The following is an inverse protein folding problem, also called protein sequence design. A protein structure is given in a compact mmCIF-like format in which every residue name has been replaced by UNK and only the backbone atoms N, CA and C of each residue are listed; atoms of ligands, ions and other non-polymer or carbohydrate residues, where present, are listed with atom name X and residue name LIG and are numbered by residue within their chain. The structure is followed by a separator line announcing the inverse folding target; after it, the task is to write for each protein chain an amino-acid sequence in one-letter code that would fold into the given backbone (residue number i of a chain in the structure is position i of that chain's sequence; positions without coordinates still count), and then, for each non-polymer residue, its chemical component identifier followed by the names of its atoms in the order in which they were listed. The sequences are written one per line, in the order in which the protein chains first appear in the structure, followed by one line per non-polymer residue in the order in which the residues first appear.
data_IF_653521292837
#
_entry.id   IF_653521292837
#
_cell.length_a   1.000
_cell.length_b   1.000
_cell.length_c   1.000
_cell.angle_alpha   90.00
_cell.angle_beta   90.00
_cell.angle_gamma   90.00
#
_symmetry.space_group_name_H-M   'P 1'
#
loop_
_entity.id
_entity.type
_entity.pdbx_description
1 polymer ?
#
# COMPACT_ATOMS: atom_id res chain seq x y z
N UNK A 1 43.11 -30.43 -45.53
CA UNK A 1 43.11 -29.81 -43.91
C UNK A 1 42.40 -28.38 -44.22
N UNK A 2 41.25 -28.31 -43.39
CA UNK A 2 40.59 -27.22 -44.14
C UNK A 2 41.45 -26.23 -42.60
N UNK A 3 41.35 -24.97 -43.13
CA UNK A 3 42.89 -23.64 -42.00
C UNK A 3 41.81 -23.56 -41.07
N UNK A 4 42.60 -23.55 -40.40
CA UNK A 4 42.14 -22.98 -38.68
C UNK A 4 40.68 -21.25 -38.82
N UNK A 5 41.09 -20.56 -39.98
CA UNK A 5 40.16 -19.72 -39.88
C UNK A 5 38.56 -20.03 -40.92
N UNK A 6 38.93 -21.09 -41.53
CA UNK A 6 37.26 -21.73 -41.72
C UNK A 6 36.94 -22.66 -40.98
N UNK A 7 37.36 -23.16 -39.78
CA UNK A 7 37.00 -23.45 -38.36
C UNK A 7 35.98 -22.45 -37.98
N UNK A 8 37.11 -21.55 -37.07
CA UNK A 8 36.15 -20.64 -36.37
C UNK A 8 35.63 -19.61 -37.13
N UNK A 9 35.02 -19.76 -38.12
CA UNK A 9 34.11 -18.90 -39.04
C UNK A 9 33.16 -19.34 -39.23
N UNK A 10 32.74 -21.03 -38.58
CA UNK A 10 32.01 -21.97 -38.75
C UNK A 10 31.08 -22.06 -37.53
N UNK A 11 31.98 -21.76 -35.85
CA UNK A 11 32.22 -21.75 -34.81
C UNK A 11 31.00 -20.62 -34.65
N UNK A 12 31.97 -19.31 -34.98
CA UNK A 12 31.19 -18.11 -34.85
C UNK A 12 29.59 -18.04 -35.73
N UNK A 13 29.29 -18.38 -37.09
CA UNK A 13 27.67 -18.83 -37.33
C UNK A 13 27.11 -19.71 -36.56
N UNK A 14 27.56 -20.48 -35.63
CA UNK A 14 26.50 -22.21 -35.30
C UNK A 14 26.06 -21.42 -33.87
N UNK A 15 27.35 -20.40 -33.20
CA UNK A 15 27.23 -19.35 -31.95
C UNK A 15 25.39 -18.43 -32.14
N UNK A 16 26.00 -17.69 -33.41
CA UNK A 16 25.16 -16.59 -33.63
C UNK A 16 23.90 -17.16 -34.15
N UNK A 17 23.58 -18.18 -33.95
CA UNK A 17 22.15 -19.04 -34.70
C UNK A 17 21.62 -19.17 -33.68
N UNK A 18 22.37 -19.90 -32.59
CA UNK A 18 21.62 -20.30 -31.28
C UNK A 18 21.49 -19.23 -30.39
N UNK A 19 21.51 -17.87 -30.81
CA UNK A 19 20.95 -16.38 -30.05
C UNK A 19 19.59 -16.38 -30.69
N UNK A 20 19.48 -16.50 -31.70
CA UNK A 20 17.96 -15.87 -31.64
C UNK A 20 16.86 -16.98 -32.51
N UNK A 21 16.60 -17.90 -31.27
CA UNK A 21 15.57 -18.45 -31.36
C UNK A 21 15.26 -19.06 -29.71
N UNK A 22 15.35 -17.76 -29.07
CA UNK A 22 14.86 -17.42 -27.68
C UNK A 22 13.75 -16.24 -27.82
N UNK A 23 12.94 -16.43 -28.70
CA UNK A 23 11.48 -15.88 -29.01
C UNK A 23 10.64 -16.56 -27.60
N UNK A 24 10.57 -15.92 -26.89
CA UNK A 24 9.63 -16.11 -25.73
C UNK A 24 8.32 -16.19 -25.84
N UNK A 25 7.91 -17.60 -26.39
CA UNK A 25 6.69 -17.26 -26.34
C UNK A 25 5.87 -16.65 -25.00
N UNK A 26 5.27 -15.33 -25.67
CA UNK A 26 4.31 -14.43 -24.58
C UNK A 26 3.68 -15.76 -24.36
N UNK A 27 3.34 -16.50 -23.32
CA UNK A 27 2.12 -16.92 -22.66
C UNK A 27 0.48 -16.02 -23.23
N UNK A 28 0.52 -16.16 -24.07
CA UNK A 28 -1.46 -15.81 -24.14
C UNK A 28 -2.23 -16.51 -23.96
N UNK A 29 -3.00 -15.51 -22.99
CA UNK A 29 -3.82 -15.87 -22.31
C UNK A 29 -5.46 -15.48 -22.12
N UNK A 30 -6.47 -16.27 -22.80
CA UNK A 30 -7.59 -15.76 -23.08
C UNK A 30 -8.59 -16.29 -21.73
N UNK A 31 -9.25 -15.26 -20.83
CA UNK A 31 -10.61 -15.72 -19.98
C UNK A 31 -11.84 -15.48 -20.65
N UNK A 32 -12.67 -16.30 -20.99
CA UNK A 32 -13.73 -16.66 -21.32
C UNK A 32 -14.62 -15.79 -19.90
N UNK A 33 -15.00 -14.70 -19.66
CA UNK A 33 -16.00 -14.30 -18.73
C UNK A 33 -17.45 -14.43 -18.77
N UNK A 34 -18.25 -14.84 -17.96
CA UNK A 34 -19.34 -14.83 -18.10
C UNK A 34 -20.08 -12.90 -18.44
N UNK A 35 -19.69 -12.36 -17.28
CA UNK A 35 -20.02 -11.04 -17.00
C UNK A 35 -18.79 -10.56 -16.92
N UNK A 36 -18.42 -9.26 -17.02
CA UNK A 36 -17.94 -8.31 -16.95
C UNK A 36 -17.95 -6.90 -16.43
N UNK A 37 -17.45 -6.53 -15.16
CA UNK A 37 -18.10 -4.97 -14.59
C UNK A 37 -17.27 -4.02 -16.02
N UNK A 38 -17.87 -2.72 -16.34
CA UNK A 38 -17.19 -1.80 -16.50
C UNK A 38 -16.97 -0.87 -15.67
N UNK A 39 -16.21 -0.56 -15.38
CA UNK A 39 -15.97 0.23 -14.04
C UNK A 39 -16.49 1.75 -14.67
N UNK A 40 -16.22 2.13 -15.67
CA UNK A 40 -16.45 3.97 -15.96
C UNK A 40 -17.72 3.89 -16.34
N UNK A 41 -18.57 2.95 -16.64
CA UNK A 41 -20.02 2.85 -17.25
C UNK A 41 -20.95 2.48 -16.16
N UNK A 42 -20.17 1.75 -15.26
CA UNK A 42 -20.73 0.61 -14.42
C UNK A 42 -21.98 -0.25 -14.86
N UNK A 43 -21.55 -0.71 -15.88
CA UNK A 43 -22.23 -1.56 -17.08
C UNK A 43 -22.00 -3.08 -16.83
N UNK A 44 -22.90 -3.89 -16.91
CA UNK A 44 -22.06 -5.02 -16.85
C UNK A 44 -22.44 -5.67 -18.37
N UNK A 45 -21.14 -6.04 -18.97
CA UNK A 45 -20.83 -6.68 -20.23
C UNK A 45 -20.98 -8.11 -20.30
N UNK A 46 -22.13 -8.61 -20.99
CA UNK A 46 -21.60 -10.53 -21.07
C UNK A 46 -21.12 -10.83 -22.33
N UNK A 47 -20.98 -12.26 -21.62
CA UNK A 47 -20.38 -12.82 -22.78
C UNK A 47 -18.92 -12.38 -23.41
N UNK A 48 -18.00 -11.97 -22.63
CA UNK A 48 -16.93 -11.35 -23.00
C UNK A 48 -15.43 -12.22 -23.23
N UNK A 49 -14.52 -12.20 -23.74
CA UNK A 49 -13.21 -12.56 -23.59
C UNK A 49 -12.22 -11.59 -23.47
N UNK A 50 -11.42 -11.93 -22.42
CA UNK A 50 -9.85 -11.13 -21.84
C UNK A 50 -8.97 -11.43 -22.38
N UNK A 51 -8.28 -10.62 -23.38
CA UNK A 51 -6.84 -11.18 -23.85
C UNK A 51 -5.78 -11.16 -23.62
N UNK A 52 -4.76 -11.83 -22.71
CA UNK A 52 -3.32 -11.14 -21.90
C UNK A 52 -2.53 -11.69 -22.17
N UNK A 53 -1.56 -10.76 -23.05
CA UNK A 53 -0.17 -10.99 -23.65
C UNK A 53 0.45 -10.45 -22.30
N UNK A 54 1.29 -11.47 -21.67
CA UNK A 54 2.39 -11.68 -20.09
C UNK A 54 1.43 -11.38 -19.07
N UNK A 55 1.74 -9.85 -18.74
CA UNK A 55 1.26 -9.58 -17.42
C UNK A 55 0.40 -8.22 -17.92
N UNK A 56 0.16 -7.87 -19.18
CA UNK A 56 -0.69 -6.95 -19.65
C UNK A 56 -2.25 -7.27 -19.99
N UNK A 57 -3.66 -6.83 -19.82
CA UNK A 57 -4.72 -6.82 -20.69
C UNK A 57 -4.02 -6.20 -21.79
N UNK A 58 -4.59 -6.71 -23.27
CA UNK A 58 -4.01 -6.39 -24.66
C UNK A 58 -5.44 -6.03 -25.41
N UNK A 59 -6.91 -6.84 -24.63
CA UNK A 59 -7.78 -6.57 -25.25
C UNK A 59 -9.40 -7.33 -24.34
N UNK A 60 -10.44 -6.30 -24.76
CA UNK A 60 -11.85 -6.97 -23.59
C UNK A 60 -12.76 -7.33 -25.52
N UNK A 61 -12.92 -8.49 -25.87
CA UNK A 61 -13.46 -8.60 -27.14
C UNK A 61 -14.52 -10.00 -26.78
N UNK A 62 -15.74 -9.91 -27.98
CA UNK A 62 -16.50 -11.05 -27.94
C UNK A 62 -15.53 -12.18 -29.16
N UNK A 63 -14.35 -12.09 -29.26
CA UNK A 63 -14.15 -12.90 -30.34
C UNK A 63 -12.65 -13.82 -29.55
N UNK A 64 -12.34 -15.05 -29.55
CA UNK A 64 -11.32 -15.88 -29.47
C UNK A 64 -10.80 -16.00 -30.16
N UNK A 65 -9.35 -15.67 -30.23
CA UNK A 65 -8.30 -15.80 -31.54
C UNK A 65 -7.77 -17.18 -30.81
N UNK A 66 -7.07 -17.66 -32.29
CA UNK A 66 -6.60 -18.97 -32.38
C UNK A 66 -4.85 -19.01 -31.22
N UNK A 67 -4.57 -20.00 -31.17
CA UNK A 67 -3.48 -19.94 -30.35
C UNK A 67 -3.32 -19.69 -29.01
N UNK A 68 -4.76 -18.80 -28.46
CA UNK A 68 -4.64 -18.42 -26.95
C UNK A 68 -4.92 -19.66 -26.09
N UNK A 69 -4.20 -19.87 -25.04
CA UNK A 69 -4.25 -20.54 -23.78
C UNK A 69 -5.42 -20.40 -22.82
N UNK A 70 -6.69 -20.90 -22.82
CA UNK A 70 -7.69 -20.39 -22.53
C UNK A 70 -8.31 -20.71 -20.84
N UNK A 71 -8.60 -19.94 -20.04
CA UNK A 71 -9.02 -20.09 -18.34
C UNK A 71 -10.69 -19.97 -18.94
N UNK A 72 -11.97 -21.04 -18.56
CA UNK A 72 -12.95 -20.65 -18.80
C UNK A 72 -14.10 -20.21 -17.36
N UNK A 73 -14.34 -19.22 -17.37
CA UNK A 73 -15.14 -18.52 -16.30
C UNK A 73 -16.97 -17.92 -16.96
N UNK A 74 -17.19 -18.68 -17.63
CA UNK A 74 -18.16 -18.09 -18.66
C UNK A 74 -19.68 -18.32 -17.69
N UNK A 75 -19.05 -18.75 -16.49
CA UNK A 75 -20.03 -18.64 -15.48
C UNK A 75 -20.46 -17.84 -13.80
N UNK A 76 -19.09 -17.04 -14.19
CA UNK A 76 -18.69 -16.21 -13.07
C UNK A 76 -18.71 -14.61 -13.97
N UNK A 77 -18.90 -13.90 -12.57
CA UNK A 77 -18.58 -12.44 -13.23
C UNK A 77 -16.88 -11.72 -12.71
N UNK A 78 -16.71 -11.17 -13.61
CA UNK A 78 -14.97 -10.81 -13.58
C UNK A 78 -15.38 -9.28 -12.79
N UNK A 79 -14.43 -8.68 -12.43
CA UNK A 79 -14.40 -7.24 -11.92
C UNK A 79 -12.64 -7.65 -12.00
N UNK A 80 -12.06 -6.07 -12.11
CA UNK A 80 -10.86 -5.38 -11.86
C UNK A 80 -10.33 -6.13 -10.21
N UNK A 81 -9.39 -6.29 -10.13
CA UNK A 81 -9.24 -6.35 -9.02
C UNK A 81 -9.49 -5.30 -8.10
N UNK A 82 -9.38 -5.86 -6.56
CA UNK A 82 -9.82 -4.02 -5.41
C UNK A 82 -8.45 -3.58 -4.99
N UNK A 83 -8.97 -2.35 -4.40
CA UNK A 83 -7.65 -1.52 -4.11
C UNK A 83 -8.27 -1.21 -2.38
N UNK A 84 -7.06 -1.58 -1.40
CA UNK A 84 -7.47 -0.73 -0.32
C UNK A 84 -6.68 -0.07 0.19
N UNK A 85 -7.09 0.99 0.38
CA UNK A 85 -6.12 2.59 0.45
C UNK A 85 -5.69 2.53 1.91
N UNK A 86 -6.11 1.61 2.76
CA UNK A 86 -5.64 2.02 4.63
C UNK A 86 -5.74 0.45 4.95
N UNK A 87 -4.22 0.03 4.83
CA UNK A 87 -3.42 -1.33 5.18
C UNK A 87 -2.80 -1.28 6.87
N UNK A 88 -2.46 -2.60 7.11
CA UNK A 88 -1.58 -2.33 8.51
C UNK A 88 -1.19 -4.25 8.00
N UNK A 89 -0.17 -4.50 6.54
CA UNK A 89 -0.39 -6.12 6.68
C UNK A 89 1.22 -6.62 7.36
N UNK A 90 1.72 -5.85 8.15
CA UNK A 90 2.97 -6.11 9.22
C UNK A 90 2.07 -6.65 10.22
N UNK A 91 2.94 -7.92 10.82
CA UNK A 91 2.18 -7.97 12.19
C UNK A 91 1.28 -9.31 12.05
N UNK A 92 1.29 -10.09 13.35
CA UNK A 92 -0.27 -11.47 13.39
C UNK A 92 -1.15 -10.67 14.17
N UNK A 93 -2.12 -11.21 13.29
CA UNK A 93 -3.80 -10.80 14.12
C UNK A 93 -3.83 -11.65 14.99
N UNK A 94 -3.81 -11.24 16.45
CA UNK A 94 -3.88 -11.69 17.70
C UNK A 94 -5.21 -10.96 18.55
N UNK A 95 -5.70 -11.55 19.47
CA UNK A 95 -6.92 -11.17 19.83
C UNK A 95 -6.62 -10.35 21.20
N UNK A 96 -5.68 -10.53 21.75
CA UNK A 96 -4.92 -9.40 22.86
C UNK A 96 -4.20 -8.38 22.51
N UNK A 97 -4.10 -7.33 22.98
CA UNK A 97 -3.95 -6.22 22.64
C UNK A 97 -2.76 -5.94 23.19
N UNK A 98 -2.17 -6.71 23.85
CA UNK A 98 -0.71 -6.54 24.58
C UNK A 98 0.06 -7.59 23.58
N UNK A 99 -0.44 -8.58 22.20
CA UNK A 99 0.54 -8.85 21.90
C UNK A 99 1.61 -8.89 21.49
N UNK A 100 1.66 -7.37 20.51
CA UNK A 100 2.98 -6.77 19.97
C UNK A 100 4.12 -7.04 20.95
N UNK A 101 3.78 -6.65 21.80
CA UNK A 101 4.78 -6.19 22.89
C UNK A 101 5.88 -7.77 23.19
N UNK A 102 5.19 -8.78 22.88
CA UNK A 102 5.70 -10.14 22.68
C UNK A 102 5.97 -11.06 21.79
N UNK A 103 5.78 -10.27 20.52
CA UNK A 103 5.94 -10.60 18.84
C UNK A 103 7.41 -10.10 18.66
N UNK A 104 8.38 -10.66 17.90
CA UNK A 104 9.89 -10.56 17.69
C UNK A 104 9.32 -9.88 16.02
N UNK A 105 10.24 -8.89 15.52
CA UNK A 105 9.96 -8.41 14.36
C UNK A 105 10.28 -9.27 13.46
N UNK A 106 11.13 -10.01 13.25
CA UNK A 106 10.79 -11.52 12.49
C UNK A 106 9.64 -12.54 12.34
N UNK A 107 9.07 -12.36 14.10
CA UNK A 107 7.32 -13.34 13.19
C UNK A 107 6.94 -11.93 13.40
N UNK A 108 6.62 -10.89 13.01
CA UNK A 108 5.93 -9.96 12.64
C UNK A 108 6.29 -9.48 11.18
N UNK A 109 7.38 -9.90 10.78
CA UNK A 109 7.62 -9.90 9.39
C UNK A 109 6.86 -11.32 8.63
N UNK A 110 7.45 -12.16 8.94
CA UNK A 110 6.47 -13.54 8.50
C UNK A 110 4.68 -13.53 8.61
N UNK A 111 4.36 -12.76 9.53
CA UNK A 111 2.65 -12.18 9.61
C UNK A 111 2.57 -11.64 8.08
N UNK A 112 3.36 -10.86 7.68
CA UNK A 112 2.89 -9.55 7.02
C UNK A 112 3.02 -10.61 5.59
N UNK A 113 4.01 -11.47 5.28
CA UNK A 113 3.73 -12.31 3.96
C UNK A 113 2.87 -13.41 4.02
N UNK A 114 2.49 -13.87 5.34
CA UNK A 114 0.85 -14.46 5.34
C UNK A 114 -0.64 -13.37 5.10
N UNK A 115 -0.36 -12.46 5.65
CA UNK A 115 -1.66 -11.23 5.32
C UNK A 115 -1.33 -10.16 3.84
N UNK A 116 -0.50 -10.62 3.23
CA UNK A 116 0.41 -9.80 2.07
C UNK A 116 -0.87 -11.23 1.11
N UNK A 117 -1.15 -12.30 1.07
CA UNK A 117 -1.12 -13.81 0.26
C UNK A 117 -2.74 -13.37 0.73
N UNK A 118 -2.84 -13.47 2.17
CA UNK A 118 -4.55 -13.68 2.49
C UNK A 118 -5.32 -12.20 1.36
N UNK A 119 -4.77 -11.09 1.74
CA UNK A 119 -4.95 -9.88 1.06
C UNK A 119 -5.28 -9.96 -0.49
N UNK A 120 -4.45 -10.28 -0.93
CA UNK A 120 -4.40 -10.90 -2.81
C UNK A 120 -5.63 -11.78 -3.17
N UNK A 121 -5.61 -12.65 -2.06
CA UNK A 121 -6.33 -14.21 -2.59
C UNK A 121 -8.04 -13.51 -1.95
N UNK A 122 -8.06 -12.45 -1.09
CA UNK A 122 -9.37 -12.18 -1.37
C UNK A 122 -9.97 -10.93 -2.29
N UNK A 123 -9.24 -10.90 -3.19
CA UNK A 123 -9.15 -10.05 -4.30
C UNK A 123 -8.82 -8.24 -4.34
N UNK A 124 -7.48 -8.21 -3.04
CA UNK A 124 -7.42 -6.75 -3.48
C UNK A 124 -6.02 -7.05 -3.96
N UNK A 125 -5.77 -6.57 -5.09
CA UNK A 125 -4.96 -6.37 -5.96
C UNK A 125 -3.79 -5.13 -5.95
N UNK A 126 -4.18 -4.12 -5.15
CA UNK A 126 -3.47 -3.31 -4.89
C UNK A 126 -3.58 -2.67 -3.55
N UNK A 127 -2.51 -2.21 -2.71
CA UNK A 127 -2.61 -1.46 -1.46
C UNK A 127 -2.13 -0.93 -0.86
N UNK A 128 -2.39 0.48 0.16
CA UNK A 128 -1.31 1.21 1.06
C UNK A 128 -1.18 1.05 1.87
N UNK A 129 -0.30 0.83 2.34
CA UNK A 129 -0.33 0.20 3.49
C UNK A 129 0.63 1.45 4.71
N UNK A 130 -0.37 1.91 5.67
CA UNK A 130 0.14 2.82 6.12
C UNK A 130 0.70 3.23 7.42
N UNK A 131 1.50 2.57 7.68
CA UNK A 131 2.10 2.07 8.91
C UNK A 131 2.82 0.84 9.03
N UNK A 132 4.59 0.62 9.58
CA UNK A 132 4.88 -0.94 9.88
C UNK A 132 6.26 -0.27 10.21
N UNK A 133 6.53 -1.17 11.71
CA UNK A 133 8.10 -0.30 12.59
C UNK A 133 9.03 -0.81 11.41
N UNK A 134 10.30 -0.59 11.94
CA UNK A 134 11.71 -1.28 11.07
C UNK A 134 11.35 -1.37 9.55
N UNK A 135 10.85 -0.31 9.06
CA UNK A 135 10.55 -0.39 7.27
C UNK A 135 10.27 -1.82 6.77
N UNK A 136 9.12 -2.70 7.82
CA UNK A 136 9.07 -4.18 7.12
C UNK A 136 8.45 -4.12 6.23
N UNK A 137 7.53 -3.31 6.73
CA UNK A 137 6.45 -2.92 4.93
C UNK A 137 7.45 -2.48 3.64
N UNK A 138 8.52 -1.83 3.81
CA UNK A 138 9.02 -1.61 2.49
C UNK A 138 9.74 -2.91 1.60
N UNK A 139 10.60 -3.60 3.41
CA UNK A 139 10.95 -5.18 2.39
C UNK A 139 9.66 -5.82 1.96
N UNK A 140 8.60 -6.36 2.48
CA UNK A 140 7.64 -6.98 2.24
C UNK A 140 7.19 -6.16 0.35
N UNK A 141 7.24 -5.09 0.54
CA UNK A 141 6.98 -4.44 -0.77
C UNK A 141 8.15 -4.76 -1.68
N UNK A 142 9.27 -4.64 -1.41
CA UNK A 142 9.90 -5.03 -2.51
C UNK A 142 10.42 -6.61 -2.55
N UNK A 143 10.32 -7.31 -1.68
CA UNK A 143 10.02 -8.88 -2.11
C UNK A 143 9.11 -9.39 -3.19
N UNK A 144 7.73 -8.71 -2.42
CA UNK A 144 6.75 -8.80 -3.44
C UNK A 144 7.36 -8.79 -4.63
N UNK A 145 7.51 -7.18 -5.39
CA UNK A 145 7.95 -7.01 -6.35
C UNK A 145 9.08 -7.83 -7.35
N UNK A 146 9.84 -8.49 -6.54
CA UNK A 146 10.91 -9.31 -6.60
C UNK A 146 10.55 -10.57 -7.28
N UNK A 147 8.71 -10.80 -6.96
CA UNK A 147 8.71 -11.99 -7.01
C UNK A 147 8.79 -13.22 -6.21
N UNK A 148 9.47 -12.93 -5.11
CA UNK A 148 9.95 -13.87 -3.93
C UNK A 148 9.18 -14.48 -3.19
N UNK A 149 8.17 -13.56 -2.55
CA UNK A 149 6.49 -13.93 -2.20
C UNK A 149 5.15 -13.40 -2.95
N UNK A 150 4.04 -14.40 -3.02
CA UNK A 150 2.86 -13.38 -3.19
C UNK A 150 2.29 -12.57 -2.28
N UNK A 151 1.79 -11.56 -2.66
CA UNK A 151 1.03 -10.03 -2.67
C UNK A 151 0.62 -9.28 -3.56
N UNK A 152 -0.09 -8.49 -2.97
CA UNK A 152 -0.55 -7.19 -3.90
C UNK A 152 0.38 -6.12 -4.41
N UNK A 153 0.22 -5.24 -4.81
CA UNK A 153 0.86 -4.11 -5.35
C UNK A 153 0.94 -3.36 -4.08
N UNK A 154 2.01 -2.63 -3.47
CA UNK A 154 2.04 -2.29 -2.42
C UNK A 154 2.66 -0.25 -2.59
N UNK A 155 2.03 0.23 -2.14
CA UNK A 155 2.50 1.47 -1.43
C UNK A 155 2.25 1.54 -0.04
N UNK A 156 3.96 2.01 0.72
CA UNK A 156 4.10 1.76 1.58
C UNK A 156 4.82 3.14 2.32
N UNK A 157 4.91 3.33 4.13
CA UNK A 157 5.07 4.35 4.51
C UNK A 157 5.73 4.46 5.79
N UNK A 158 6.70 3.26 5.50
CA UNK A 158 7.10 2.64 7.02
C UNK A 158 6.79 3.28 8.31
N UNK A 159 7.47 3.65 9.76
CA UNK A 159 7.05 3.70 10.49
C UNK A 159 6.38 5.34 10.21
N UNK A 160 4.81 5.09 10.97
CA UNK A 160 3.94 6.05 11.23
C UNK A 160 4.87 7.68 12.09
N UNK A 161 4.57 8.82 12.04
CA UNK A 161 5.08 9.68 12.61
C UNK A 161 4.06 10.33 13.18
N UNK A 162 4.29 10.29 15.08
CA UNK A 162 3.45 10.74 15.89
C UNK A 162 4.46 11.58 16.72
N UNK A 163 3.74 12.02 17.51
CA UNK A 163 4.25 13.11 19.09
C UNK A 163 4.26 12.31 19.82
N UNK A 164 5.39 11.74 20.77
CA UNK A 164 5.64 11.60 22.08
C UNK A 164 4.37 11.21 22.75
N UNK A 165 3.89 10.26 23.50
CA UNK A 165 2.78 9.93 23.98
C UNK A 165 1.65 9.98 23.17
N UNK A 166 1.73 10.05 22.11
CA UNK A 166 0.82 10.27 20.84
C UNK A 166 0.27 8.96 20.45
N UNK A 167 -0.31 9.12 19.37
CA UNK A 167 -1.26 7.26 18.79
C UNK A 167 -0.63 6.55 17.76
N UNK A 168 0.77 7.22 17.84
CA UNK A 168 2.14 6.27 17.14
C UNK A 168 2.59 6.13 18.13
N UNK A 169 2.86 6.53 19.29
CA UNK A 169 4.06 5.96 20.19
C UNK A 169 3.36 4.67 21.39
N UNK A 170 4.60 4.01 21.66
CA UNK A 170 4.28 2.86 22.84
C UNK A 170 3.83 3.44 23.90
N UNK A 171 3.07 3.38 24.06
CA UNK A 171 2.25 3.94 25.85
C UNK A 171 1.83 3.34 26.78
N UNK A 172 2.25 1.71 26.44
CA UNK A 172 2.15 0.61 27.34
C UNK A 172 3.01 0.45 28.53
N UNK A 173 4.20 0.80 28.18
CA UNK A 173 5.45 0.46 29.10
C UNK A 173 5.60 2.10 30.27
N UNK A 174 5.82 1.29 31.44
CA UNK A 174 5.94 2.61 32.26
C UNK A 174 7.25 2.76 32.23
N UNK A 175 7.70 4.69 32.41
CA UNK A 175 8.49 4.96 31.89
C UNK A 175 9.86 4.84 32.56
N UNK A 176 10.05 3.44 32.77
CA UNK A 176 11.59 2.99 33.30
C UNK A 176 11.98 2.09 32.40
N UNK A 177 11.34 2.24 31.03
CA UNK A 177 12.25 1.08 30.01
C UNK A 177 12.26 2.33 28.98
N UNK A 178 12.12 2.85 28.80
CA UNK A 178 12.81 4.35 27.90
C UNK A 178 12.22 3.62 26.75
N UNK A 179 10.77 3.62 26.86
CA UNK A 179 11.13 3.18 24.67
C UNK A 179 10.02 3.93 24.27
N UNK A 180 10.24 4.15 22.73
CA UNK A 180 10.00 5.17 22.42
C UNK A 180 9.26 4.21 20.75
N UNK A 181 8.69 4.56 19.59
CA UNK A 181 7.96 4.21 18.86
C UNK A 181 9.12 4.86 17.90
N UNK A 182 9.32 3.83 16.27
CA UNK A 182 10.27 4.67 15.54
C UNK A 182 10.15 5.89 14.41
N UNK A 183 8.66 5.93 14.86
CA UNK A 183 8.02 7.05 14.45
C UNK A 183 7.81 8.68 15.19
N UNK A 184 8.17 8.90 16.14
CA UNK A 184 8.17 9.62 17.08
C UNK A 184 8.64 10.49 16.80
N UNK A 185 8.60 11.86 17.12
CA UNK A 185 9.18 13.22 16.49
C UNK A 185 8.71 14.44 16.79
N UNK A 186 9.19 15.06 17.95
CA UNK A 186 8.11 16.49 18.08
C UNK A 186 8.77 17.47 17.67
N UNK A 187 7.99 18.81 17.29
CA UNK A 187 8.81 19.80 16.92
C UNK A 187 9.00 19.56 15.33
N UNK A 188 9.19 20.95 14.54
CA UNK A 188 9.16 21.05 13.06
C UNK A 188 10.65 20.12 12.89
N UNK A 189 12.07 20.16 13.33
CA UNK A 189 13.20 19.95 12.89
C UNK A 189 13.00 18.58 13.12
N UNK A 190 13.05 17.88 14.07
CA UNK A 190 12.96 16.70 14.56
C UNK A 190 11.81 15.81 13.47
N UNK A 191 10.80 16.31 13.27
CA UNK A 191 9.79 15.97 12.20
C UNK A 191 10.21 16.21 10.55
N UNK A 192 11.03 16.78 10.55
CA UNK A 192 12.05 16.92 9.25
C UNK A 192 12.93 16.03 8.72
N UNK A 193 13.87 15.87 10.20
CA UNK A 193 14.79 14.58 10.15
C UNK A 193 13.88 13.48 10.46
N UNK A 194 13.19 13.08 10.48
CA UNK A 194 12.23 11.67 10.42
C UNK A 194 11.82 11.25 9.19
N UNK A 195 11.33 12.70 8.06
CA UNK A 195 10.70 12.28 7.06
C UNK A 195 12.15 11.79 6.37
N UNK A 196 12.77 12.88 6.37
CA UNK A 196 14.44 12.25 5.48
C UNK A 196 14.57 10.99 5.90
N UNK A 197 14.84 10.15 7.06
CA UNK A 197 15.21 9.47 7.27
C UNK A 197 13.79 7.93 6.71
N UNK A 198 12.49 8.46 6.83
CA UNK A 198 11.87 7.75 6.00
C UNK A 198 12.27 7.19 4.69
N UNK A 199 12.25 8.25 3.77
CA UNK A 199 12.18 8.79 2.63
C UNK A 199 13.70 7.95 1.98
N UNK A 200 15.26 8.14 3.01
CA UNK A 200 15.74 7.27 2.91
C UNK A 200 16.04 5.77 2.62
N UNK A 201 14.78 5.23 3.04
CA UNK A 201 14.73 4.01 3.49
C UNK A 201 13.55 3.86 2.82
N UNK A 202 13.55 4.47 1.63
CA UNK A 202 12.09 3.88 0.47
C UNK A 202 10.71 3.81 0.43
N UNK A 203 10.00 4.82 1.18
CA UNK A 203 9.35 4.83 1.42
C UNK A 203 8.75 5.44 0.55
N UNK A 204 7.14 5.36 -0.29
CA UNK A 204 6.60 5.59 -1.26
C UNK A 204 5.73 7.10 -0.88
N UNK A 205 5.46 7.47 0.78
CA UNK A 205 4.43 8.09 1.08
C UNK A 205 4.54 8.26 2.64
N UNK A 206 4.17 9.29 3.49
CA UNK A 206 4.68 9.66 4.55
C UNK A 206 3.15 9.68 5.36
N UNK A 207 3.04 8.85 6.38
CA UNK A 207 1.98 9.00 7.13
C UNK A 207 2.38 9.66 8.87
N UNK A 208 1.11 10.12 8.95
CA UNK A 208 1.27 10.87 10.32
C UNK A 208 -0.14 11.00 11.38
N UNK A 209 0.23 11.06 12.28
CA UNK A 209 -1.23 11.21 13.50
C UNK A 209 -1.94 12.35 14.08
N UNK A 210 -2.47 13.45 13.07
CA UNK A 210 -2.99 14.23 13.61
C UNK A 210 -4.45 14.47 14.79
N UNK A 211 -4.28 12.97 15.26
CA UNK A 211 -5.31 12.97 16.33
C UNK A 211 -5.30 11.66 16.84
N UNK A 212 -5.52 11.95 18.28
CA UNK A 212 -5.56 10.46 18.93
C UNK A 212 -6.07 9.69 18.44
N UNK A 213 -6.09 8.18 18.49
CA UNK A 213 -6.90 7.13 17.61
C UNK A 213 -7.64 6.26 18.49
N UNK A 214 -8.46 5.20 18.36
CA UNK A 214 -9.47 4.26 19.21
C UNK A 214 -8.50 3.40 19.73
N UNK A 215 -7.48 2.88 19.50
CA UNK A 215 -6.63 1.65 19.61
C UNK A 215 -5.01 2.10 20.58
N UNK A 216 -5.10 3.49 20.77
CA UNK A 216 -3.58 3.88 21.74
C UNK A 216 -4.16 4.11 22.87
N UNK A 217 -3.34 3.41 23.67
CA UNK A 217 -3.42 3.75 25.39
C UNK A 217 -2.88 5.18 25.58
N UNK A 218 -3.80 5.86 26.54
CA UNK A 218 -3.57 6.87 26.87
C UNK A 218 -4.07 8.28 26.21
N UNK A 219 -4.62 8.09 25.19
CA UNK A 219 -4.66 9.17 24.09
C UNK A 219 -6.23 9.55 24.05
N UNK A 220 -6.81 10.39 24.55
CA UNK A 220 -8.33 10.67 23.55
C UNK A 220 -8.04 10.49 22.28
N UNK A 221 -9.24 10.02 21.71
CA UNK A 221 -10.18 9.56 20.10
C UNK A 221 -10.08 10.97 19.61
N UNK A 222 -9.31 11.52 18.57
CA UNK A 222 -9.88 13.05 18.19
C UNK A 222 -9.17 13.98 18.50
N UNK A 223 -8.23 14.23 19.99
CA UNK A 223 -7.63 15.02 19.86
C UNK A 223 -6.99 15.49 19.21
N UNK A 224 -6.76 16.74 18.93
CA UNK A 224 -5.63 16.90 18.34
C UNK A 224 -4.18 17.14 18.95
N UNK A 225 -3.04 16.43 18.25
CA UNK A 225 -1.76 15.86 18.54
C UNK A 225 -0.77 17.04 18.29
N UNK A 226 -0.71 17.25 16.93
CA UNK A 226 0.25 17.82 16.45
C UNK A 226 0.05 20.05 16.55
N UNK A 227 0.81 20.28 16.69
CA UNK A 227 0.03 21.97 16.08
C UNK A 227 0.19 22.16 15.09
N UNK A 228 -0.39 23.48 13.90
CA UNK A 228 -0.56 23.78 12.56
C UNK A 228 1.04 23.82 12.65
N UNK A 229 1.99 24.53 12.91
CA UNK A 229 3.37 24.78 12.38
C UNK A 229 4.03 23.23 12.25
N UNK A 230 3.76 21.98 13.40
CA UNK A 230 4.47 21.10 12.81
C UNK A 230 4.07 20.29 11.81
N UNK A 231 2.55 20.36 11.42
CA UNK A 231 1.85 19.53 10.59
C UNK A 231 2.61 20.52 9.05
N UNK A 232 2.58 21.42 9.26
CA UNK A 232 2.72 22.45 7.91
C UNK A 232 4.64 22.02 8.01
N UNK A 233 5.26 22.03 8.72
CA UNK A 233 6.79 21.51 8.28
C UNK A 233 6.37 20.00 7.89
N UNK A 234 5.88 19.12 8.47
CA UNK A 234 5.63 17.67 7.89
C UNK A 234 5.38 17.34 6.54
N UNK A 235 4.43 18.46 6.07
CA UNK A 235 3.53 17.91 5.19
C UNK A 235 4.59 18.66 4.12
N UNK A 236 5.51 20.30 3.68
CA UNK A 236 6.09 20.65 3.36
C UNK A 236 7.23 19.27 2.97
N UNK A 237 7.55 19.46 4.13
CA UNK A 237 9.08 18.15 4.02
C UNK A 237 8.98 17.10 3.19
N UNK A 238 7.81 16.46 2.82
CA UNK A 238 7.71 15.36 2.64
C UNK A 238 7.42 15.53 1.16
N UNK A 239 5.86 16.68 0.46
CA UNK A 239 6.16 17.32 -0.92
C UNK A 239 7.38 17.71 -1.56
N UNK A 240 8.15 18.25 -0.48
CA UNK A 240 9.41 18.80 -1.03
C UNK A 240 10.45 17.42 -1.10
N UNK A 241 10.02 16.19 -1.55
CA UNK A 241 10.34 14.68 -1.47
C UNK A 241 9.31 13.76 -2.43
N UNK A 242 8.85 14.77 -3.40
CA UNK A 242 7.33 14.16 -3.87
C UNK A 242 7.13 12.78 -3.29
N UNK A 243 6.18 13.13 -2.01
CA UNK A 243 6.09 12.10 -0.83
C UNK A 243 4.38 12.26 -0.69
N UNK A 244 3.36 11.93 -1.28
CA UNK A 244 2.20 12.09 -0.44
C UNK A 244 2.28 12.36 0.75
N UNK A 245 0.96 12.36 1.53
CA UNK A 245 1.21 12.72 3.21
C UNK A 245 -0.37 12.13 3.62
N UNK A 246 -0.60 10.85 4.15
CA UNK A 246 -1.56 10.18 4.44
C UNK A 246 -1.45 10.94 6.54
N UNK A 247 -2.96 11.58 6.81
CA UNK A 247 -2.98 12.03 8.13
C UNK A 247 -4.07 10.79 8.97
N UNK A 248 -3.99 10.44 9.81
CA UNK A 248 -5.15 9.73 10.86
C UNK A 248 -5.62 10.57 11.31
N UNK A 249 -7.00 10.89 11.31
CA UNK A 249 -7.34 11.83 11.97
C UNK A 249 -9.20 11.54 12.41
N UNK A 250 -9.62 11.64 13.38
CA UNK A 250 -10.58 11.24 13.89
C UNK A 250 -11.28 12.44 14.22
N UNK A 251 -10.76 13.47 14.97
CA UNK A 251 -11.77 14.87 15.61
C UNK A 251 -11.36 15.97 14.39
N UNK A 252 -12.44 16.97 14.43
CA UNK A 252 -12.59 17.75 13.24
C UNK A 252 -11.70 18.64 12.98
N UNK A 253 -11.27 19.27 14.87
CA UNK A 253 -10.21 20.12 14.56
C UNK A 253 -8.80 19.88 14.05
N UNK A 254 -8.40 18.50 14.26
CA UNK A 254 -7.08 17.97 13.66
C UNK A 254 -7.38 17.63 12.13
N UNK A 255 -8.63 17.42 11.44
CA UNK A 255 -8.90 16.87 10.26
C UNK A 255 -8.70 18.30 9.54
N UNK A 256 -9.55 19.38 9.93
CA UNK A 256 -9.58 21.55 9.70
C UNK A 256 -7.53 21.36 10.13
N UNK A 257 -7.13 21.51 10.98
CA UNK A 257 -5.84 21.72 10.81
C UNK A 257 -4.99 20.66 9.30
N UNK A 258 -4.72 19.48 9.28
CA UNK A 258 -4.21 18.44 8.33
C UNK A 258 -4.48 19.10 6.85
N UNK A 259 -6.18 19.86 6.65
CA UNK A 259 -6.22 20.05 5.35
C UNK A 259 -5.73 21.81 4.75
N UNK A 260 -5.70 22.53 6.13
CA UNK A 260 -5.28 23.83 6.01
C UNK A 260 -3.68 23.98 5.95
N UNK A 261 -2.74 22.80 6.60
CA UNK A 261 -1.55 22.40 6.06
C UNK A 261 -1.17 21.69 4.57
N UNK A 262 -2.31 21.47 3.79
CA UNK A 262 -1.83 20.66 2.58
C UNK A 262 -1.53 19.28 2.35
N UNK A 263 -2.76 18.34 3.39
CA UNK A 263 -2.32 16.57 3.48
C UNK A 263 -3.37 16.34 2.43
N UNK A 264 -2.63 15.29 1.72
CA UNK A 264 -3.38 14.62 0.62
C UNK A 264 -4.46 13.65 1.18
N UNK A 265 -3.91 13.28 1.85
CA UNK A 265 -5.32 12.10 2.48
C UNK A 265 -5.88 12.40 3.87
N UNK A 266 -7.16 12.09 4.04
CA UNK A 266 -7.66 12.03 5.74
C UNK A 266 -7.71 10.86 5.84
N UNK A 267 -7.45 9.68 6.29
CA UNK A 267 -7.69 8.36 7.13
C UNK A 267 -9.53 8.50 8.49
N UNK A 268 -9.70 7.99 8.49
CA UNK A 268 -11.34 7.34 9.33
C UNK A 268 -12.08 9.10 9.10
N UNK A 269 -11.61 10.13 9.30
CA UNK A 269 -12.48 10.98 9.32
C UNK A 269 -13.49 11.06 9.96
N UNK A 270 -13.85 10.22 11.45
CA UNK A 270 -15.40 9.55 11.91
C UNK A 270 -15.78 11.07 11.92
N UNK A 271 -15.46 11.97 12.97
CA UNK A 271 -16.29 13.55 13.71
C UNK A 271 -16.09 14.11 12.45
N UNK A 272 -16.17 14.02 10.98
CA UNK A 272 -15.99 14.93 10.10
C UNK A 272 -17.36 15.70 9.99
N UNK A 273 -17.60 17.43 10.10
CA UNK A 273 -18.88 17.98 10.02
C UNK A 273 -18.75 18.42 8.71
N UNK A 274 -19.80 18.87 8.22
CA UNK A 274 -20.25 19.68 6.88
C UNK A 274 -18.87 20.73 6.26
N UNK A 275 -18.74 21.57 7.05
CA UNK A 275 -17.90 23.02 6.87
C UNK A 275 -16.60 21.71 6.45
N UNK A 276 -16.05 21.08 7.43
CA UNK A 276 -14.78 20.53 6.93
C UNK A 276 -14.70 19.96 5.76
N UNK A 277 -15.41 19.16 5.95
CA UNK A 277 -15.75 18.28 4.24
C UNK A 277 -15.90 18.75 3.16
N UNK A 278 -16.84 20.25 3.25
CA UNK A 278 -16.39 21.42 1.94
C UNK A 278 -15.13 21.79 1.68
N UNK A 279 -14.03 21.77 3.12
CA UNK A 279 -13.14 22.38 3.19
C UNK A 279 -12.09 21.57 2.45
N UNK A 280 -12.22 19.88 2.66
CA UNK A 280 -11.47 18.87 1.98
C UNK A 280 -11.83 18.71 0.55
N UNK A 281 -12.75 19.52 0.34
CA UNK A 281 -13.32 19.44 -1.22
C UNK A 281 -12.36 20.66 -2.21
N UNK A 282 -12.82 22.09 -1.41
CA UNK A 282 -12.23 22.56 -1.94
C UNK A 282 -10.56 22.68 -1.69
N UNK A 283 -10.00 21.96 -1.23
CA UNK A 283 -8.40 21.59 -1.27
C UNK A 283 -7.68 20.38 -1.96
N UNK A 284 -8.90 19.90 -2.34
CA UNK A 284 -8.87 18.23 -3.21
C UNK A 284 -8.06 17.37 -2.42
N UNK A 285 -8.52 17.30 -0.70
CA UNK A 285 -8.07 16.42 0.06
C UNK A 285 -9.27 15.36 -0.42
N UNK A 286 -8.73 13.83 0.16
CA UNK A 286 -9.18 12.48 -0.77
C UNK A 286 -9.50 12.37 1.06
N UNK A 287 -10.63 11.64 1.27
CA UNK A 287 -10.92 10.72 2.39
C UNK A 287 -11.53 9.31 2.17
N UNK A 288 -10.10 8.71 2.96
CA UNK A 288 -10.21 7.27 3.06
C UNK A 288 -10.94 6.77 4.26
N UNK A 289 -11.76 6.66 4.59
CA UNK A 289 -13.31 5.90 5.04
C UNK A 289 -13.28 4.69 5.22
N UNK A 290 -13.41 4.11 6.82
CA UNK A 290 -13.20 2.42 7.26
C UNK A 290 -14.84 1.86 7.44
N UNK A 291 -15.36 2.23 6.42
CA UNK A 291 -16.92 1.92 6.31
C UNK A 291 -17.54 0.59 6.83
N UNK A 292 -16.47 -0.21 7.12
CA UNK A 292 -16.84 -2.08 7.26
C UNK A 292 -15.60 -1.89 8.58
N UNK A 293 -14.98 -1.07 9.12
CA UNK A 293 -13.96 -1.49 10.15
C UNK A 293 -14.76 -1.24 11.82
N UNK A 294 -15.89 -0.52 11.69
CA UNK A 294 -16.60 -0.65 12.57
C UNK A 294 -17.37 -1.36 13.30
N UNK A 295 -17.98 -1.73 12.18
CA UNK A 295 -18.96 -3.12 12.05
C UNK A 295 -18.23 -4.42 12.76
N UNK A 296 -16.64 -4.58 12.20
CA UNK A 296 -15.79 -5.59 12.42
C UNK A 296 -15.29 -5.34 14.19
N UNK A 297 -15.12 -4.40 14.28
CA UNK A 297 -14.72 -4.31 15.54
C UNK A 297 -15.26 -4.16 17.05
N UNK A 298 -16.99 -4.25 16.80
CA UNK A 298 -17.97 -4.49 17.86
C UNK A 298 -18.27 -5.51 17.65
N UNK A 299 -17.78 -6.54 17.73
CA UNK A 299 -17.87 -8.13 17.65
C UNK A 299 -16.72 -8.67 18.71
#
# INVERSE_FOLDING_TARGET
MLSMQTRLTHVLILIFTLFFSSQGYSDQLAIKAGFILDVESGEIKANQIILIDGNQIKEITSDLPEGYKTIDLSDKYIVPGLFDMHTHLVGVLDKTYFSSLFQSPHRAMIGGIVNANKTLMAGFTSVRNVGAPDFMDVALRNSINANEVPGPRMKVSGPSIGITGGHCDNNYLNHSFEQYSDGVADGPWEIRKKIRNNVKYGVDLIKFSATGGVFSHGTKVGLRQYTFDEMKALIDEAHDRDRHVAAHAHGNEGIKFAILAGVDTIEHATFLNEETAILARENNVTLAMDIYNTDYTQE
#
